data_IF_765916106471
#
_entry.id   IF_765916106471
#
_cell.length_a   1.000
_cell.length_b   1.000
_cell.length_c   1.000
_cell.angle_alpha   90.00
_cell.angle_beta   90.00
_cell.angle_gamma   90.00
#
_symmetry.space_group_name_H-M   'P 1'
#
loop_
_entity.id
_entity.type
_entity.pdbx_description
1 polymer ?
#
# COMPACT_ATOMS: atom_id res chain seq x y z
N UNK A 1 -5.41 -2.80 27.55
CA UNK A 1 -6.60 -2.33 26.42
C UNK A 1 -6.49 -3.80 25.50
N UNK A 2 -7.51 -3.65 25.04
CA UNK A 2 -8.16 -4.78 24.65
C UNK A 2 -8.87 -3.98 22.95
N UNK A 3 -7.83 -4.77 22.37
CA UNK A 3 -7.82 -4.51 20.28
C UNK A 3 -8.87 -4.94 19.84
N UNK A 4 -10.24 -4.71 19.84
CA UNK A 4 -11.01 -5.87 18.92
C UNK A 4 -11.48 -5.08 17.21
N UNK A 5 -10.61 -5.80 16.21
CA UNK A 5 -10.19 -5.37 14.68
C UNK A 5 -11.62 -6.01 14.08
N UNK A 6 -12.32 -5.45 13.21
CA UNK A 6 -13.61 -5.81 12.53
C UNK A 6 -13.93 -4.89 11.13
N UNK A 7 -13.91 -6.00 10.33
CA UNK A 7 -13.51 -7.32 10.41
C UNK A 7 -12.24 -7.95 10.17
N UNK A 8 -12.31 -9.00 10.34
CA UNK A 8 -10.85 -10.23 9.87
C UNK A 8 -10.89 -10.13 8.83
N UNK A 9 -9.87 -9.25 8.00
CA UNK A 9 -9.78 -9.21 6.84
C UNK A 9 -8.32 -8.97 6.53
N UNK A 10 -7.58 -8.69 5.41
CA UNK A 10 -6.13 -8.42 5.31
C UNK A 10 -5.69 -7.24 5.96
N UNK A 11 -6.28 -5.96 5.62
CA UNK A 11 -6.04 -4.45 6.44
C UNK A 11 -6.15 -4.88 8.05
N UNK A 12 -7.20 -6.00 8.60
CA UNK A 12 -7.18 -6.05 9.58
C UNK A 12 -6.03 -6.79 10.34
N UNK A 13 -5.65 -7.62 9.79
CA UNK A 13 -4.64 -8.43 9.62
C UNK A 13 -3.14 -7.46 9.91
N UNK A 14 -3.27 -6.45 9.51
CA UNK A 14 -1.85 -5.70 8.88
C UNK A 14 -2.31 -4.72 10.33
N UNK A 15 -3.33 -4.31 11.03
CA UNK A 15 -3.58 -3.53 11.70
C UNK A 15 -2.97 -3.69 12.95
N UNK A 16 -3.16 -5.43 13.05
CA UNK A 16 -3.38 -6.32 14.48
C UNK A 16 -1.65 -6.75 14.43
N UNK A 17 -0.86 -6.93 13.14
CA UNK A 17 0.38 -7.26 12.92
C UNK A 17 1.61 -5.78 13.75
N UNK A 18 0.79 -4.53 13.05
CA UNK A 18 1.36 -3.43 13.60
C UNK A 18 1.87 -2.87 15.05
N UNK A 19 0.25 -3.33 15.38
CA UNK A 19 -0.20 -3.03 16.85
C UNK A 19 0.44 -3.69 17.91
N UNK A 20 0.92 -5.16 17.49
CA UNK A 20 1.83 -5.85 18.34
C UNK A 20 3.46 -5.40 18.23
N UNK A 21 3.34 -4.96 17.79
CA UNK A 21 5.34 -4.00 17.27
C UNK A 21 4.90 -2.73 18.39
N UNK A 22 3.99 -2.27 18.36
CA UNK A 22 4.46 -0.59 19.33
C UNK A 22 3.72 -1.09 20.78
N UNK A 23 2.72 -1.72 20.93
CA UNK A 23 1.99 -1.47 21.87
C UNK A 23 1.88 -3.21 22.26
N UNK A 24 3.01 -3.81 23.20
CA UNK A 24 2.93 -4.95 23.52
C UNK A 24 2.55 -5.54 24.73
N UNK A 25 1.60 -4.12 25.34
CA UNK A 25 0.81 -4.54 26.63
C UNK A 25 -0.69 -5.09 26.43
N UNK A 26 -0.88 -4.39 24.96
CA UNK A 26 -2.49 -4.27 24.45
C UNK A 26 -2.85 -6.23 24.30
N UNK A 27 -3.99 -6.22 23.99
CA UNK A 27 -4.73 -7.84 23.75
C UNK A 27 -5.33 -7.50 21.97
N UNK A 28 -5.08 -8.69 21.11
CA UNK A 28 -5.58 -8.40 19.76
C UNK A 28 -6.61 -9.29 19.43
N UNK A 29 -7.96 -8.96 19.72
CA UNK A 29 -8.71 -9.80 19.10
C UNK A 29 -9.71 -9.63 17.51
N UNK A 30 -10.38 -10.90 17.19
CA UNK A 30 -10.92 -10.22 15.75
C UNK A 30 -12.07 -10.41 15.91
N UNK A 31 -12.98 -9.60 15.27
CA UNK A 31 -14.38 -10.02 15.01
C UNK A 31 -14.80 -10.05 13.48
N UNK A 32 -15.41 -11.42 12.94
CA UNK A 32 -15.88 -11.86 11.53
C UNK A 32 -17.19 -12.11 12.15
N UNK A 33 -18.12 -11.78 11.25
CA UNK A 33 -19.72 -12.10 11.71
C UNK A 33 -19.57 -13.87 10.61
N UNK A 34 -18.90 -13.59 9.92
CA UNK A 34 -18.71 -15.23 9.05
C UNK A 34 -18.67 -16.14 9.81
N UNK A 35 -18.01 -15.82 10.91
CA UNK A 35 -16.95 -17.23 11.55
C UNK A 35 -18.00 -16.77 13.12
N UNK A 36 -18.94 -18.20 13.41
CA UNK A 36 -19.86 -17.68 14.54
C UNK A 36 -18.89 -17.54 15.90
N UNK A 37 -17.74 -18.37 16.27
CA UNK A 37 -17.59 -18.38 17.33
C UNK A 37 -16.55 -16.90 17.40
N UNK A 38 -16.09 -16.04 16.97
CA UNK A 38 -15.17 -14.68 16.60
C UNK A 38 -16.52 -13.67 15.71
N UNK A 39 -17.64 -14.23 16.19
CA UNK A 39 -19.17 -13.06 15.40
C UNK A 39 -19.04 -11.93 16.57
N UNK A 40 -19.33 -11.20 15.83
CA UNK A 40 -19.98 -9.13 16.70
C UNK A 40 -21.37 -9.92 17.83
N UNK A 41 -21.78 -10.81 17.38
CA UNK A 41 -22.89 -11.52 18.45
C UNK A 41 -22.63 -11.90 19.55
N UNK A 42 -21.13 -12.77 19.53
CA UNK A 42 -20.76 -13.40 20.08
C UNK A 42 -20.12 -13.32 21.44
N UNK A 43 -19.33 -11.78 20.70
CA UNK A 43 -18.14 -10.57 21.52
C UNK A 43 -18.92 -9.79 22.25
N UNK A 44 -20.05 -9.38 21.58
CA UNK A 44 -20.46 -7.87 22.52
C UNK A 44 -20.78 -7.86 23.64
N UNK A 45 -21.27 -8.68 24.62
CA UNK A 45 -21.24 -8.85 25.82
C UNK A 45 -19.98 -8.35 26.67
N UNK A 46 -18.82 -9.05 26.06
CA UNK A 46 -17.51 -8.87 26.96
C UNK A 46 -17.38 -7.22 26.21
N UNK A 47 -17.10 -6.90 25.08
CA UNK A 47 -16.51 -5.59 24.36
C UNK A 47 -17.47 -4.75 25.34
N UNK A 48 -18.75 -4.49 25.80
CA UNK A 48 -19.30 -3.74 26.77
C UNK A 48 -18.91 -3.18 28.10
N UNK A 49 -18.91 -4.38 28.61
CA UNK A 49 -18.50 -4.58 29.83
C UNK A 49 -17.34 -4.65 30.16
N UNK A 50 -16.33 -4.59 29.31
CA UNK A 50 -14.78 -3.87 29.41
C UNK A 50 -14.42 -2.43 28.98
N UNK A 51 -14.46 -1.80 30.05
CA UNK A 51 -13.70 -0.05 29.86
C UNK A 51 -12.82 -0.15 28.91
N UNK A 52 -11.88 -0.90 29.23
CA UNK A 52 -10.49 -1.26 28.36
C UNK A 52 -10.42 -1.63 26.61
N UNK A 53 -11.75 -1.90 26.34
CA UNK A 53 -12.29 -2.31 25.01
C UNK A 53 -12.26 -1.42 24.50
N UNK A 54 -11.68 -1.40 23.12
CA UNK A 54 -11.41 -0.48 21.89
C UNK A 54 -11.97 -1.44 20.48
N UNK A 55 -13.03 -0.54 19.65
CA UNK A 55 -13.35 -1.69 18.68
C UNK A 55 -12.47 -0.55 17.49
N UNK A 56 -11.90 -1.46 16.34
CA UNK A 56 -10.91 -0.92 15.09
C UNK A 56 -11.47 -1.55 13.84
N UNK A 57 -12.19 -0.65 13.12
CA UNK A 57 -12.92 -0.65 12.39
C UNK A 57 -12.01 -0.53 10.98
N UNK A 58 -11.74 -2.21 10.32
CA UNK A 58 -10.81 -2.78 9.48
C UNK A 58 -11.01 -2.47 7.40
N UNK A 59 -12.33 -1.77 7.61
CA UNK A 59 -12.65 -1.77 6.39
C UNK A 59 -13.35 0.07 6.15
N UNK A 60 -12.43 0.57 4.95
CA UNK A 60 -12.78 1.97 4.32
C UNK A 60 -14.18 1.43 3.71
N UNK A 61 -14.72 0.72 2.94
CA UNK A 61 -15.98 0.58 2.15
C UNK A 61 -16.85 0.32 2.59
N UNK A 62 -16.95 -0.19 4.06
CA UNK A 62 -17.66 -1.17 4.92
C UNK A 62 -18.04 -0.27 6.13
N UNK A 63 -17.19 1.16 6.50
CA UNK A 63 -17.13 1.83 7.51
C UNK A 63 -18.90 1.79 8.40
N UNK A 64 -19.50 2.55 7.31
CA UNK A 64 -20.39 2.48 8.08
C UNK A 64 -21.78 1.58 8.13
N UNK A 65 -21.50 0.95 7.73
CA UNK A 65 -22.58 -0.45 7.93
C UNK A 65 -22.05 -1.45 9.24
N UNK A 66 -20.64 -1.38 9.28
CA UNK A 66 -20.09 -2.14 10.43
C UNK A 66 -20.26 -0.86 11.44
N UNK A 67 -20.20 0.15 11.22
CA UNK A 67 -20.11 1.00 12.39
C UNK A 67 -21.84 1.08 13.29
N UNK A 68 -22.88 1.04 12.23
CA UNK A 68 -24.00 0.94 12.29
C UNK A 68 -24.77 -0.28 13.14
N UNK A 69 -23.78 -0.90 12.80
CA UNK A 69 -23.59 -2.87 13.68
C UNK A 69 -23.17 -2.93 15.50
N UNK A 70 -21.95 -2.06 15.45
CA UNK A 70 -21.92 -1.62 16.57
C UNK A 70 -22.43 -1.06 17.18
N UNK A 71 -23.24 0.17 17.12
CA UNK A 71 -24.33 0.88 17.54
C UNK A 71 -25.39 0.24 17.51
N UNK A 72 -25.72 -0.65 16.76
CA UNK A 72 -26.88 -2.11 17.32
C UNK A 72 -26.76 -2.86 18.01
N UNK A 73 -25.53 -2.96 18.62
CA UNK A 73 -25.01 -3.71 19.64
C UNK A 73 -25.18 -3.23 20.90
N UNK A 74 -24.97 -1.84 21.23
CA UNK A 74 -24.94 -0.97 21.79
C UNK A 74 -22.73 -0.54 22.32
N UNK A 75 -22.39 -0.91 21.43
CA UNK A 75 -20.67 -0.48 21.42
C UNK A 75 -20.51 0.70 21.04
N UNK A 76 -20.22 1.68 22.02
CA UNK A 76 -20.24 2.94 21.24
C UNK A 76 -18.64 3.60 21.01
N UNK A 77 -17.64 2.53 21.45
CA UNK A 77 -16.30 2.42 21.86
C UNK A 77 -15.62 2.14 20.81
N UNK A 78 -15.54 2.68 19.40
CA UNK A 78 -15.10 2.33 18.40
C UNK A 78 -14.33 3.97 17.27
N UNK A 79 -13.64 3.57 16.05
CA UNK A 79 -13.26 3.96 15.92
C UNK A 79 -12.41 3.57 14.49
N UNK A 80 -12.17 4.45 13.43
CA UNK A 80 -11.57 4.09 11.87
C UNK A 80 -10.46 3.23 12.51
N UNK A 81 -10.16 2.06 12.19
CA UNK A 81 -9.01 1.48 12.67
C UNK A 81 -8.24 1.65 11.63
N UNK A 82 -8.01 2.05 10.33
CA UNK A 82 -6.99 2.10 9.45
C UNK A 82 -6.55 3.66 9.95
N UNK A 83 -7.35 4.73 10.22
CA UNK A 83 -6.70 6.07 10.77
C UNK A 83 -5.96 5.71 11.92
N UNK A 84 -6.68 4.62 12.75
CA UNK A 84 -5.83 4.93 13.71
C UNK A 84 -4.45 3.97 13.78
N UNK A 85 -4.38 3.21 13.13
CA UNK A 85 -3.18 2.36 13.05
C UNK A 85 -2.40 3.46 12.29
N UNK A 86 -2.40 4.11 11.38
CA UNK A 86 -1.30 5.00 10.18
C UNK A 86 -0.88 5.76 11.25
N UNK A 87 -2.27 6.56 12.28
CA UNK A 87 -1.48 7.49 13.14
C UNK A 87 -0.44 7.03 14.11
N UNK A 88 -0.76 5.67 14.99
CA UNK A 88 0.38 4.77 15.62
C UNK A 88 1.49 4.78 14.74
N UNK A 89 1.63 4.34 13.34
CA UNK A 89 2.73 4.00 12.83
C UNK A 89 3.43 5.47 12.54
N UNK A 90 2.83 6.72 12.30
CA UNK A 90 3.73 7.95 12.25
C UNK A 90 4.17 8.41 13.47
N UNK A 91 3.41 7.87 14.66
CA UNK A 91 4.03 8.32 15.82
C UNK A 91 5.56 7.86 16.13
N UNK A 92 5.16 6.43 15.77
CA UNK A 92 6.62 5.12 16.13
C UNK A 92 7.74 5.80 15.09
N UNK A 93 7.31 6.12 13.74
CA UNK A 93 8.17 6.04 12.30
C UNK A 93 8.81 7.26 12.93
N UNK A 94 8.60 8.31 12.47
CA UNK A 94 8.57 10.22 13.07
C UNK A 94 9.73 9.99 14.22
N UNK A 95 9.85 9.38 15.38
CA UNK A 95 10.71 9.41 16.46
C UNK A 95 11.80 8.69 15.64
N UNK A 96 12.05 7.82 14.92
CA UNK A 96 12.99 7.39 14.55
C UNK A 96 13.84 8.25 13.52
N UNK A 97 12.77 8.71 12.65
CA UNK A 97 13.25 9.67 11.24
C UNK A 97 13.94 10.53 11.79
N UNK A 98 13.72 11.15 12.92
CA UNK A 98 13.49 12.77 13.50
C UNK A 98 15.01 13.09 14.07
N UNK A 99 15.42 11.61 14.82
CA UNK A 99 17.21 11.37 14.97
C UNK A 99 18.15 11.30 14.05
N UNK A 100 18.01 11.06 12.73
CA UNK A 100 18.51 11.38 11.04
C UNK A 100 18.19 12.57 10.70
N UNK A 101 17.28 12.43 10.74
CA UNK A 101 16.84 14.43 9.63
C UNK A 101 15.75 15.41 10.53
N UNK A 102 16.35 16.53 10.68
CA UNK A 102 15.46 17.68 11.52
C UNK A 102 14.57 17.85 10.79
N UNK A 103 14.64 18.24 9.01
CA UNK A 103 13.16 18.30 8.67
C UNK A 103 12.31 16.98 8.29
N UNK A 104 12.48 15.79 8.91
CA UNK A 104 11.65 14.92 9.27
C UNK A 104 11.24 14.56 7.77
N UNK A 105 12.07 14.59 6.63
CA UNK A 105 11.92 13.86 5.12
C UNK A 105 12.40 12.43 5.15
N UNK A 106 11.41 11.84 4.25
CA UNK A 106 11.84 10.13 4.33
C UNK A 106 11.17 9.79 2.99
N UNK A 107 12.06 8.82 2.57
CA UNK A 107 11.62 7.94 1.57
C UNK A 107 10.76 6.72 1.71
N UNK A 108 9.64 6.26 1.74
CA UNK A 108 9.36 5.36 1.53
C UNK A 108 9.64 4.27 0.50
N UNK A 109 9.49 3.26 0.55
CA UNK A 109 10.25 1.82 -0.17
C UNK A 109 9.59 0.51 0.04
N UNK A 110 8.18 0.49 -1.05
CA UNK A 110 7.46 -0.93 -1.55
C UNK A 110 8.63 -1.87 -1.44
N UNK A 111 8.65 -2.46 -0.79
CA UNK A 111 9.33 -4.03 -1.03
C UNK A 111 8.64 -5.27 -1.11
N UNK A 112 8.43 -5.46 -2.48
CA UNK A 112 7.59 -7.07 -2.87
C UNK A 112 8.36 -8.34 -2.58
N UNK A 113 7.82 -9.31 -2.45
CA UNK A 113 8.64 -10.50 -2.98
C UNK A 113 9.24 -10.91 -4.14
N UNK A 114 9.38 -9.99 -5.33
CA UNK A 114 9.43 -10.38 -6.57
C UNK A 114 11.03 -10.87 -6.02
N UNK A 115 11.68 -11.96 -6.82
CA UNK A 115 13.19 -12.17 -6.70
C UNK A 115 14.02 -11.23 -7.30
N UNK A 116 13.59 -10.00 -8.17
CA UNK A 116 14.11 -9.21 -8.75
C UNK A 116 14.34 -7.89 -8.18
N UNK A 117 13.77 -8.25 -7.20
CA UNK A 117 13.97 -6.53 -6.42
C UNK A 117 15.15 -6.36 -5.77
N UNK A 118 16.18 -6.18 -6.53
CA UNK A 118 17.54 -5.81 -6.28
C UNK A 118 17.42 -4.13 -7.07
N UNK A 119 16.38 -3.60 -7.18
CA UNK A 119 16.26 -2.64 -7.74
C UNK A 119 16.19 -1.69 -6.70
N UNK A 120 16.62 -2.19 -5.78
CA UNK A 120 16.73 -1.20 -4.18
C UNK A 120 18.54 -0.61 -4.10
N UNK A 121 18.89 -0.76 -5.44
CA UNK A 121 19.73 -0.12 -5.71
C UNK A 121 20.62 1.43 -5.06
N UNK A 122 19.46 1.78 -4.64
CA UNK A 122 19.81 3.20 -4.42
C UNK A 122 19.65 3.37 -2.70
N UNK A 123 19.43 2.24 -1.85
CA UNK A 123 19.20 2.45 -0.23
C UNK A 123 20.55 2.97 -0.16
N UNK A 124 21.63 1.64 -0.32
CA UNK A 124 22.83 2.40 0.27
C UNK A 124 23.53 4.02 -0.41
N UNK A 125 23.06 4.51 -1.41
CA UNK A 125 23.07 5.82 -2.08
C UNK A 125 22.06 6.67 -0.99
N UNK A 126 21.17 6.39 -0.22
CA UNK A 126 19.92 7.21 0.34
C UNK A 126 20.67 7.32 1.88
N UNK A 127 21.21 6.18 2.15
CA UNK A 127 21.58 5.87 3.65
C UNK A 127 23.71 6.30 3.26
N UNK A 128 24.06 6.45 2.78
CA UNK A 128 25.27 7.20 2.14
C UNK A 128 24.90 8.74 2.84
N UNK A 129 23.61 9.19 1.80
CA UNK A 129 23.25 10.57 1.91
C UNK A 129 22.61 11.16 3.63
N UNK A 130 22.40 10.07 4.64
CA UNK A 130 21.40 10.32 5.47
C UNK A 130 20.41 10.50 5.45
N UNK A 131 19.56 9.83 4.58
CA UNK A 131 17.67 10.28 4.26
C UNK A 131 17.36 9.03 4.95
N UNK A 132 16.58 9.19 5.72
CA UNK A 132 15.83 8.10 6.52
C UNK A 132 14.88 7.12 5.59
N UNK A 133 14.80 5.79 5.54
CA UNK A 133 14.22 5.28 4.86
C UNK A 133 12.82 4.34 5.70
N UNK A 134 11.60 3.84 5.19
CA UNK A 134 10.77 3.51 5.39
C UNK A 134 10.57 2.32 4.45
N UNK A 135 10.70 1.11 5.01
CA UNK A 135 10.53 0.27 4.01
C UNK A 135 9.00 -0.39 4.49
N UNK A 136 8.24 -0.41 3.34
CA UNK A 136 6.85 -0.70 3.33
C UNK A 136 6.70 -2.57 2.54
N UNK A 137 6.86 -3.25 3.56
CA UNK A 137 6.28 -4.50 3.68
C UNK A 137 4.97 -5.18 3.18
N UNK A 138 4.58 -6.07 2.00
CA UNK A 138 3.21 -6.26 1.63
C UNK A 138 3.03 -7.86 2.69
N UNK A 139 3.93 -8.39 3.14
CA UNK A 139 4.15 -9.01 3.85
C UNK A 139 5.00 -9.59 4.88
N UNK A 140 4.74 -10.60 5.90
CA UNK A 140 5.23 -10.84 6.97
C UNK A 140 7.29 -11.15 6.85
N UNK A 141 7.27 -11.96 5.11
CA UNK A 141 8.65 -12.79 5.12
C UNK A 141 9.72 -11.33 4.54
N UNK A 142 9.05 -10.45 4.13
CA UNK A 142 9.47 -9.49 3.66
C UNK A 142 9.79 -8.44 4.88
N UNK A 143 8.97 -7.96 5.71
CA UNK A 143 9.11 -6.95 6.59
C UNK A 143 10.16 -8.05 8.00
N UNK A 144 10.43 -9.24 8.11
CA UNK A 144 11.52 -9.81 8.36
C UNK A 144 13.03 -9.43 7.78
N UNK A 145 13.00 -9.84 6.75
CA UNK A 145 14.18 -9.84 6.46
C UNK A 145 14.43 -8.36 5.82
N UNK A 146 13.97 -7.42 5.73
CA UNK A 146 14.32 -5.99 5.42
C UNK A 146 14.39 -5.34 7.48
N UNK A 147 13.87 -5.67 8.43
CA UNK A 147 13.94 -5.63 9.32
C UNK A 147 15.37 -6.32 9.86
N UNK A 148 16.04 -7.21 9.53
CA UNK A 148 16.83 -7.85 10.11
C UNK A 148 18.18 -7.19 9.11
N UNK A 149 18.19 -6.63 8.46
CA UNK A 149 18.62 -6.33 7.39
C UNK A 149 19.05 -4.40 7.29
N UNK A 150 18.27 -3.98 8.08
CA UNK A 150 18.35 -2.72 7.96
C UNK A 150 17.81 -1.83 9.91
N UNK A 151 18.16 -2.31 10.71
CA UNK A 151 17.82 -2.10 12.12
C UNK A 151 17.49 -1.23 12.67
N UNK A 152 18.26 0.16 11.94
CA UNK A 152 18.07 1.28 12.38
C UNK A 152 17.26 2.23 11.12
N UNK A 153 16.81 1.57 10.48
CA UNK A 153 15.56 1.98 9.89
C UNK A 153 14.01 1.61 10.11
N UNK A 154 12.84 2.46 9.60
CA UNK A 154 11.67 1.98 10.24
C UNK A 154 11.03 0.83 9.09
N UNK A 155 10.65 -0.52 9.56
CA UNK A 155 9.99 -1.33 8.75
C UNK A 155 8.66 -1.23 8.56
N UNK A 156 7.50 -1.29 8.20
CA UNK A 156 6.00 -1.60 8.35
C UNK A 156 5.73 -2.70 7.61
N UNK A 157 4.75 -3.14 8.18
CA UNK A 157 4.19 -4.17 7.49
C UNK A 157 2.61 -3.74 6.86
N UNK A 158 2.28 -3.38 5.12
CA UNK A 158 0.94 -2.58 4.80
C UNK A 158 0.86 -2.69 3.89
N UNK A 159 -0.63 -3.71 3.64
CA UNK A 159 -1.26 -4.12 2.25
C UNK A 159 -2.30 -2.75 2.33
N UNK A 160 -2.74 -2.71 0.77
CA UNK A 160 -4.00 -2.21 0.09
C UNK A 160 -4.49 -0.81 0.95
N UNK A 161 -5.34 -1.03 1.37
CA UNK A 161 -6.21 0.57 1.91
C UNK A 161 -5.36 1.26 2.89
N UNK A 162 -4.96 0.65 3.81
CA UNK A 162 -3.89 1.29 5.14
C UNK A 162 -2.49 2.26 4.49
N UNK A 163 -2.49 1.85 3.34
CA UNK A 163 -1.55 3.02 2.70
C UNK A 163 -2.23 4.01 2.45
N UNK A 164 -3.31 4.17 1.90
CA UNK A 164 -3.69 5.48 1.79
C UNK A 164 -4.10 6.27 3.09
N UNK A 165 -3.74 5.98 4.26
CA UNK A 165 -3.93 6.81 5.55
C UNK A 165 -2.20 7.37 5.90
N UNK A 166 -1.34 6.88 5.34
CA UNK A 166 0.14 7.27 5.79
C UNK A 166 0.40 8.59 4.80
N UNK A 167 0.83 9.37 5.72
CA UNK A 167 1.03 10.76 5.23
C UNK A 167 2.41 11.38 5.52
N UNK A 168 2.92 10.76 6.34
CA UNK A 168 3.96 10.96 7.18
C UNK A 168 5.76 10.68 5.95
N UNK A 169 5.04 10.07 4.97
CA UNK A 169 6.22 9.62 4.27
C UNK A 169 6.11 10.84 2.88
N UNK A 170 7.55 11.72 2.64
CA UNK A 170 7.53 12.20 1.74
C UNK A 170 7.32 11.88 0.47
N UNK A 171 7.97 11.01 -0.14
CA UNK A 171 7.94 10.11 -1.30
C UNK A 171 8.03 8.78 -0.73
N UNK A 172 7.50 8.21 -1.72
CA UNK A 172 7.15 6.56 -1.84
C UNK A 172 7.82 6.46 -3.43
N UNK A 173 8.77 5.22 -3.57
CA UNK A 173 8.79 4.35 -4.39
C UNK A 173 8.27 3.34 -4.82
N UNK A 174 7.45 2.73 -5.63
CA UNK A 174 6.69 1.79 -5.97
C UNK A 174 6.87 0.86 -6.92
N UNK A 175 7.16 -0.44 -6.97
CA UNK A 175 7.09 -1.01 -8.11
C UNK A 175 6.17 -1.52 -8.86
N UNK A 176 4.75 -1.51 -8.06
CA UNK A 176 3.60 -2.14 -8.86
C UNK A 176 2.66 -0.94 -8.56
N UNK A 177 1.55 -1.27 -9.52
CA UNK A 177 0.41 -0.57 -9.86
C UNK A 177 -0.93 -0.52 -8.34
N UNK A 178 -0.50 -1.82 -7.63
CA UNK A 178 -1.71 -1.71 -7.05
C UNK A 178 -1.76 -1.44 -5.78
N UNK A 179 -0.81 -0.07 -5.63
CA UNK A 179 -0.69 0.75 -4.11
C UNK A 179 -1.49 1.72 -4.51
N UNK A 180 -1.89 2.52 -3.51
CA UNK A 180 -2.57 3.96 -3.92
C UNK A 180 -1.82 4.43 -2.39
N UNK A 181 -1.33 5.53 -2.24
CA UNK A 181 -0.97 6.70 -1.47
C UNK A 181 -1.83 7.69 -0.77
N UNK A 182 -1.22 8.63 0.46
CA UNK A 182 -2.10 9.21 0.47
C UNK A 182 -1.85 10.57 -0.55
N UNK A 183 -2.95 11.63 -0.71
CA UNK A 183 -2.29 12.55 -1.68
C UNK A 183 -1.42 13.89 -0.72
N UNK A 184 -0.63 13.59 0.48
CA UNK A 184 0.19 14.82 0.57
C UNK A 184 1.90 14.00 0.30
N UNK A 185 1.71 12.48 0.00
CA UNK A 185 3.21 12.03 -0.27
C UNK A 185 3.40 12.00 -1.66
N UNK A 186 4.56 12.27 -2.00
CA UNK A 186 4.74 12.30 -3.67
C UNK A 186 5.19 10.29 -4.24
N UNK A 187 4.23 10.04 -4.88
CA UNK A 187 4.16 9.13 -5.10
C UNK A 187 4.73 8.25 -6.49
N UNK A 188 5.83 7.75 -6.37
CA UNK A 188 6.12 7.89 -7.65
C UNK A 188 6.32 5.92 -8.25
N UNK A 189 6.24 5.85 -9.45
CA UNK A 189 5.77 4.37 -9.91
C UNK A 189 7.16 4.17 -10.24
N UNK A 190 7.92 3.34 -10.85
CA UNK A 190 8.85 2.90 -11.08
C UNK A 190 8.67 1.15 -11.47
N UNK A 191 7.90 0.48 -12.65
CA UNK A 191 7.51 -0.42 -12.90
C UNK A 191 8.83 -1.38 -13.17
N UNK A 192 8.73 -2.79 -12.86
CA UNK A 192 9.74 -3.80 -13.82
C UNK A 192 9.18 -3.87 -14.70
N UNK A 193 9.94 -3.11 -15.91
CA UNK A 193 9.37 -3.54 -16.94
C UNK A 193 7.82 -3.61 -17.36
N UNK A 194 7.49 -4.15 -18.63
CA UNK A 194 6.03 -3.87 -19.07
C UNK A 194 5.23 -5.07 -17.97
N UNK A 195 5.70 -5.06 -17.44
CA UNK A 195 5.29 -6.40 -16.31
C UNK A 195 3.51 -6.85 -15.58
N UNK A 196 3.58 -5.28 -15.13
CA UNK A 196 1.96 -5.29 -14.88
C UNK A 196 0.53 -4.17 -15.47
N UNK A 197 0.38 -3.50 -16.20
CA UNK A 197 -0.64 -3.14 -16.85
C UNK A 197 -0.66 -3.48 -17.97
N UNK A 198 0.95 -3.78 -18.75
CA UNK A 198 1.00 -4.28 -20.17
C UNK A 198 0.31 -5.43 -20.42
N UNK A 199 1.51 -6.07 -19.01
CA UNK A 199 0.79 -7.78 -19.04
C UNK A 199 0.15 -7.96 -18.70
N UNK A 200 -0.65 -7.51 -17.95
CA UNK A 200 -1.79 -8.00 -16.93
C UNK A 200 -3.07 -7.57 -18.67
N UNK A 201 -3.08 -6.55 -19.50
CA UNK A 201 -3.77 -6.18 -21.00
C UNK A 201 -3.79 -7.32 -21.59
N UNK A 202 -2.50 -8.41 -21.52
CA UNK A 202 -2.61 -9.96 -22.21
C UNK A 202 -3.04 -10.78 -21.43
N UNK A 203 -2.89 -11.05 -20.15
CA UNK A 203 -3.93 -12.20 -20.00
C UNK A 203 -4.99 -12.18 -19.26
N UNK A 204 -5.78 -11.15 -18.94
CA UNK A 204 -6.94 -10.57 -18.41
C UNK A 204 -7.80 -9.98 -19.61
N UNK A 205 -9.10 -9.92 -18.83
CA UNK A 205 -9.69 -9.07 -20.29
C UNK A 205 -9.44 -7.95 -20.23
N UNK A 206 -10.08 -6.67 -21.28
CA UNK A 206 -9.76 -5.23 -21.08
C UNK A 206 -10.34 -4.49 -20.42
N UNK A 207 -11.51 -4.89 -20.16
CA UNK A 207 -12.35 -4.27 -19.29
C UNK A 207 -11.89 -4.41 -17.69
N UNK A 208 -11.55 -5.59 -17.05
CA UNK A 208 -10.69 -5.95 -16.18
C UNK A 208 -9.63 -5.19 -15.40
N UNK A 209 -8.82 -5.11 -16.61
CA UNK A 209 -7.26 -4.41 -16.40
C UNK A 209 -7.62 -3.10 -16.54
N UNK A 210 -8.94 -2.20 -17.57
CA UNK A 210 -9.07 -1.01 -16.81
C UNK A 210 -9.60 -0.33 -15.91
N UNK A 211 -10.74 -1.61 -15.46
CA UNK A 211 -10.87 -1.48 -13.84
C UNK A 211 -10.50 -1.22 -13.02
N UNK A 212 -9.08 -2.00 -13.36
CA UNK A 212 -7.51 -2.33 -12.13
C UNK A 212 -6.51 -1.00 -12.17
N UNK A 213 -6.48 -0.70 -13.38
CA UNK A 213 -5.99 0.47 -13.71
C UNK A 213 -6.34 1.84 -13.50
N UNK A 214 -7.64 1.87 -13.68
CA UNK A 214 -8.44 3.26 -13.27
C UNK A 214 -8.68 3.51 -11.93
N UNK A 215 -9.17 2.27 -11.31
CA UNK A 215 -9.50 2.28 -9.58
C UNK A 215 -8.16 2.58 -8.78
N UNK A 216 -7.06 2.09 -9.71
CA UNK A 216 -5.99 1.81 -8.66
C UNK A 216 -4.23 2.61 -8.94
N UNK A 217 -4.14 3.80 -9.96
CA UNK A 217 -3.26 4.12 -10.24
C UNK A 217 -3.08 5.32 -10.13
N UNK A 218 -3.03 5.77 -9.10
CA UNK A 218 -3.17 7.32 -8.69
C UNK A 218 -1.53 7.68 -7.95
N UNK A 219 -0.65 7.86 -9.16
CA UNK A 219 0.83 7.87 -8.95
C UNK A 219 1.37 9.42 -9.56
N UNK A 220 1.55 10.48 -8.68
CA UNK A 220 2.44 11.63 -9.11
C UNK A 220 3.04 11.12 -10.31
N UNK A 221 4.37 10.58 -10.30
CA UNK A 221 5.32 10.33 -11.24
C UNK A 221 5.30 8.88 -11.63
N UNK A 222 5.01 8.51 -13.11
CA UNK A 222 5.34 7.27 -13.44
C UNK A 222 6.70 6.67 -14.93
N UNK A 223 7.13 6.43 -14.83
CA UNK A 223 8.69 5.96 -15.13
C UNK A 223 8.18 4.44 -15.96
N UNK A 224 8.21 5.63 -17.70
CA UNK A 224 7.93 4.91 -18.68
C UNK A 224 8.99 4.28 -19.53
N UNK A 225 9.41 2.88 -18.93
CA UNK A 225 10.91 2.27 -19.76
C UNK A 225 10.67 1.87 -21.00
N UNK A 226 9.70 2.24 -21.79
CA UNK A 226 9.95 1.80 -23.37
C UNK A 226 8.83 2.99 -24.22
N UNK A 227 8.64 2.96 -25.40
CA UNK A 227 7.63 4.65 -25.84
C UNK A 227 6.52 3.21 -25.71
N UNK A 228 6.16 2.61 -25.65
CA UNK A 228 4.93 1.46 -25.84
C UNK A 228 4.05 1.88 -24.88
N UNK A 229 5.03 1.45 -23.35
CA UNK A 229 4.75 1.80 -21.85
C UNK A 229 3.57 3.27 -22.17
N UNK A 230 4.79 4.37 -22.28
CA UNK A 230 4.39 5.83 -22.65
C UNK A 230 3.27 5.68 -23.13
N UNK A 231 2.99 5.46 -24.54
CA UNK A 231 2.16 5.60 -25.08
C UNK A 231 0.54 4.71 -24.77
N UNK A 232 0.71 3.52 -24.01
CA UNK A 232 -0.33 3.21 -23.63
C UNK A 232 -0.86 4.24 -22.01
N UNK A 233 0.21 4.92 -21.41
CA UNK A 233 -0.29 5.83 -20.60
C UNK A 233 -1.08 6.94 -21.13
N UNK A 234 -0.42 7.00 -21.82
CA UNK A 234 -1.02 8.90 -22.57
C UNK A 234 -2.47 8.28 -23.16
N UNK A 235 -2.64 7.17 -23.71
CA UNK A 235 -3.82 6.46 -24.29
C UNK A 235 -5.04 6.68 -23.26
N UNK A 236 -4.62 6.37 -21.71
CA UNK A 236 -5.37 5.92 -20.99
C UNK A 236 -5.70 7.16 -20.56
N UNK A 237 -4.98 8.22 -20.15
CA UNK A 237 -5.38 9.67 -19.60
C UNK A 237 -6.72 10.06 -20.51
N UNK A 238 -6.27 9.76 -22.09
CA UNK A 238 -7.46 10.41 -23.45
C UNK A 238 -8.55 10.08 -22.83
N UNK A 239 -8.36 8.74 -22.49
CA UNK A 239 -9.49 7.48 -22.76
C UNK A 239 -10.52 8.39 -20.78
N UNK A 240 -9.87 8.74 -20.06
CA UNK A 240 -10.38 9.27 -18.66
C UNK A 240 -10.28 8.56 -17.78
N UNK A 241 -9.36 7.12 -18.00
CA UNK A 241 -9.16 6.25 -17.10
C UNK A 241 -8.45 6.79 -16.06
N UNK A 242 -7.79 7.64 -16.31
CA UNK A 242 -6.20 7.99 -15.51
C UNK A 242 -6.29 9.44 -15.11
N UNK A 243 -5.82 10.24 -14.25
CA UNK A 243 -6.20 11.56 -13.74
C UNK A 243 -4.74 12.27 -14.48
N UNK A 244 -5.43 13.56 -15.13
CA UNK A 244 -4.57 14.48 -15.50
C UNK A 244 -3.17 14.93 -14.90
N UNK A 245 -3.05 15.03 -13.74
CA UNK A 245 -1.76 15.57 -12.82
C UNK A 245 -0.88 14.64 -12.89
N UNK A 246 -1.06 13.21 -13.18
CA UNK A 246 0.27 12.05 -13.43
C UNK A 246 0.85 12.84 -14.36
N UNK A 247 2.51 13.05 -14.02
CA UNK A 247 3.90 13.15 -14.48
C UNK A 247 4.48 11.92 -15.41
N UNK A 248 4.82 11.44 -16.54
CA UNK A 248 5.07 10.23 -17.44
C UNK A 248 6.70 10.85 -17.28
N UNK A 249 7.94 10.26 -16.90
CA UNK A 249 8.95 9.93 -17.07
C UNK A 249 9.33 9.22 -17.87
N UNK A 250 9.91 10.10 -19.38
CA UNK A 250 10.23 8.79 -20.34
C UNK A 250 11.88 8.16 -20.43
N UNK A 251 12.16 7.01 -19.44
CA UNK A 251 13.57 6.78 -18.80
C UNK A 251 13.79 5.66 -19.13
N UNK A 252 13.81 5.16 -20.83
CA UNK A 252 14.32 3.66 -21.21
C UNK A 252 15.78 3.12 -21.34
N UNK A 253 15.79 1.98 -21.60
CA UNK A 253 17.01 1.16 -21.88
C UNK A 253 16.82 1.48 -23.28
N UNK A 254 17.62 2.18 -24.42
CA UNK A 254 17.68 2.19 -25.74
C UNK A 254 17.62 0.89 -26.31
N UNK A 255 18.34 0.12 -25.98
CA UNK A 255 18.49 -1.23 -26.26
C UNK A 255 17.09 -2.08 -26.65
N UNK A 256 16.39 -1.83 -25.18
CA UNK A 256 14.88 -2.68 -25.28
C UNK A 256 14.60 -2.24 -26.55
N UNK A 257 14.14 -0.66 -26.75
CA UNK A 257 13.74 -0.41 -28.14
C UNK A 257 14.22 -0.48 -28.83
N UNK A 258 15.02 -1.16 -29.16
CA UNK A 258 16.20 -1.45 -30.08
C UNK A 258 16.21 -3.27 -31.16
N UNK A 259 15.37 -4.03 -29.59
CA UNK A 259 14.93 -5.29 -29.67
C UNK A 259 13.45 -5.19 -30.43
N UNK A 260 12.66 -3.73 -30.35
CA UNK A 260 11.10 -3.97 -30.75
C UNK A 260 11.25 -3.69 -31.96
N UNK A 261 12.28 -2.63 -32.30
CA UNK A 261 12.75 -2.17 -33.69
C UNK A 261 12.95 -3.27 -34.84
N UNK A 262 12.84 -4.47 -34.53
CA UNK A 262 13.56 -5.75 -35.36
C UNK A 262 12.66 -6.89 -35.75
N UNK A 263 11.26 -6.01 -35.82
CA UNK A 263 9.99 -7.27 -36.29
C UNK A 263 9.11 -7.92 -34.91
N UNK A 264 7.72 -7.78 -35.89
CA UNK A 264 7.08 -8.04 -34.86
C UNK A 264 6.64 -7.31 -33.60
N UNK A 265 5.57 -6.62 -33.20
CA UNK A 265 4.09 -7.07 -33.56
C UNK A 265 3.13 -6.17 -34.34
N UNK A 266 2.90 -6.48 -35.34
CA UNK A 266 1.89 -6.24 -36.61
C UNK A 266 0.30 -6.41 -35.74
N UNK A 267 -0.22 -6.08 -34.96
CA UNK A 267 -1.46 -6.36 -34.26
C UNK A 267 -2.37 -5.40 -33.00
N UNK A 268 -1.66 -4.70 -32.93
CA UNK A 268 -2.31 -4.12 -31.95
C UNK A 268 -3.47 -3.31 -32.31
N UNK A 269 -3.44 -2.79 -33.31
CA UNK A 269 -4.51 -1.77 -33.98
C UNK A 269 -5.35 -2.42 -35.64
N UNK A 270 -4.99 -3.79 -35.63
CA UNK A 270 -5.74 -4.52 -37.16
C UNK A 270 -5.86 -5.60 -37.25
N UNK A 271 -7.56 -5.96 -36.34
CA UNK A 271 -8.22 -7.26 -37.34
C UNK A 271 -9.98 -7.59 -36.51
N UNK A 272 -10.50 -6.86 -36.70
CA UNK A 272 -12.41 -7.18 -36.61
C UNK A 272 -12.63 -7.38 -34.89
#
# INVERSE_FOLDING_TARGET
MHYYIYPKNWDGEDIAFNLSYFDKESTIHFIDDKDEEISLKQQAEKIKQDKESLVLIASKYRYFDLAGKLESAGIVNYVDGLKFCASKLSSYCLVKIARKNQEKLCVGLLVTQLPHSEHVRYVDFLLAKNIPIVFIATNQSSFEKYAQNYPDECVILVRCDLLEYIDFLTVVCATTHYAKFHSNVISILNPQGLLDPVQNYFYLNREKVDVLIGSRINFDYIFCHTKEMLEFYKYKIKDGFLSNSLKFIPVGYPSLDSYLGGGAIYSLCKRK
#
